data_IF_968767216416
#
_entry.id   IF_968767216416
#
_cell.length_a   1.000
_cell.length_b   1.000
_cell.length_c   1.000
_cell.angle_alpha   90.00
_cell.angle_beta   90.00
_cell.angle_gamma   90.00
#
_symmetry.space_group_name_H-M   'P 1'
#
loop_
_entity.id
_entity.type
_entity.pdbx_description
1 polymer ?
#
# COMPACT_ATOMS: atom_id res chain seq x y z
N UNK A 1 -53.36 -50.22 16.53
CA UNK A 1 -53.09 -49.37 14.94
C UNK A 1 -51.72 -48.32 15.53
N UNK A 2 -51.14 -48.64 15.53
CA UNK A 2 -49.83 -47.73 15.91
C UNK A 2 -48.92 -47.08 14.85
N UNK A 3 -49.09 -45.78 14.17
CA UNK A 3 -48.23 -44.70 13.65
C UNK A 3 -47.25 -44.57 13.84
N UNK A 4 -46.42 -45.25 12.97
CA UNK A 4 -44.92 -44.54 13.07
C UNK A 4 -44.45 -43.18 12.44
N UNK A 5 -44.21 -42.35 13.27
CA UNK A 5 -43.83 -41.18 12.83
C UNK A 5 -42.44 -41.46 12.19
N UNK A 6 -42.07 -41.47 10.46
CA UNK A 6 -40.27 -40.86 9.95
C UNK A 6 -39.99 -39.54 10.10
N UNK A 7 -39.17 -39.26 10.72
CA UNK A 7 -38.27 -37.96 10.89
C UNK A 7 -37.33 -38.11 9.74
N UNK A 8 -37.38 -37.35 8.68
CA UNK A 8 -36.34 -37.24 7.88
C UNK A 8 -35.80 -35.85 7.94
N UNK A 9 -34.60 -36.54 9.11
CA UNK A 9 -33.41 -35.78 8.77
C UNK A 9 -32.60 -35.31 7.48
N UNK A 10 -32.95 -33.70 6.79
CA UNK A 10 -31.78 -33.32 6.05
C UNK A 10 -30.44 -32.43 6.53
N UNK A 11 -29.45 -33.59 6.19
CA UNK A 11 -28.14 -33.19 6.06
C UNK A 11 -28.11 -31.80 5.24
N UNK A 12 -28.05 -30.90 5.62
CA UNK A 12 -27.64 -29.53 4.53
C UNK A 12 -25.92 -29.92 4.80
N UNK A 13 -25.25 -30.41 4.13
CA UNK A 13 -23.65 -30.38 3.75
C UNK A 13 -23.36 -28.65 2.84
N UNK A 14 -22.84 -28.34 3.74
CA UNK A 14 -22.35 -26.55 3.38
C UNK A 14 -20.75 -27.39 2.41
N UNK A 15 -20.88 -27.35 1.47
CA UNK A 15 -19.83 -27.65 0.57
C UNK A 15 -18.93 -26.21 0.80
N UNK A 16 -18.25 -26.56 1.34
CA UNK A 16 -16.60 -25.25 1.83
C UNK A 16 -16.18 -25.47 0.34
N UNK A 17 -16.46 -24.41 -0.70
CA UNK A 17 -15.72 -24.25 -1.69
C UNK A 17 -14.11 -23.69 -1.52
N UNK A 18 -13.58 -24.63 -1.37
CA UNK A 18 -12.08 -24.29 -1.11
C UNK A 18 -11.97 -24.07 -2.81
N UNK A 19 -11.72 -22.13 -2.89
CA UNK A 19 -11.36 -22.02 -4.34
C UNK A 19 -9.76 -22.77 -4.67
N UNK A 20 -10.33 -23.12 -5.90
CA UNK A 20 -8.62 -23.83 -6.81
C UNK A 20 -8.18 -22.85 -7.24
N UNK A 21 -6.98 -22.52 -7.15
CA UNK A 21 -5.78 -21.76 -7.08
C UNK A 21 -5.95 -21.45 -8.85
N UNK A 22 -6.66 -20.23 -9.49
CA UNK A 22 -5.82 -19.89 -10.71
C UNK A 22 -5.17 -18.90 -10.80
N UNK A 23 -4.07 -19.63 -12.26
CA UNK A 23 -2.91 -19.41 -12.09
C UNK A 23 -1.79 -20.29 -11.40
N UNK A 24 -0.65 -20.62 -12.30
CA UNK A 24 0.81 -21.00 -11.25
C UNK A 24 1.28 -19.63 -11.42
N UNK A 25 1.20 -19.53 -10.12
CA UNK A 25 2.39 -18.14 -9.35
C UNK A 25 3.59 -19.23 -9.48
N UNK A 26 4.80 -18.46 -9.68
CA UNK A 26 5.97 -18.71 -9.65
C UNK A 26 6.61 -18.04 -8.72
N UNK A 27 7.06 -18.61 -7.51
CA UNK A 27 7.67 -18.07 -6.10
C UNK A 27 9.10 -17.95 -7.08
N UNK A 28 9.76 -16.42 -6.60
CA UNK A 28 11.41 -16.83 -7.03
C UNK A 28 11.41 -15.69 -5.42
N UNK A 29 12.82 -16.46 -4.90
CA UNK A 29 13.12 -15.52 -3.70
C UNK A 29 14.65 -14.78 -3.93
N UNK A 30 14.43 -13.06 -3.98
CA UNK A 30 15.29 -12.50 -3.75
C UNK A 30 16.42 -12.34 -2.90
N UNK A 31 15.82 -12.70 -1.25
CA UNK A 31 16.54 -12.48 -0.18
C UNK A 31 15.73 -13.48 1.02
N UNK A 32 16.39 -13.89 1.79
CA UNK A 32 16.16 -14.59 2.68
C UNK A 32 17.11 -14.15 3.92
N UNK A 33 16.50 -13.64 5.25
CA UNK A 33 17.13 -13.14 6.17
C UNK A 33 16.50 -12.58 7.42
N UNK A 34 16.04 -11.55 7.08
CA UNK A 34 15.36 -10.88 8.50
C UNK A 34 14.47 -10.40 8.29
N UNK A 35 13.16 -9.59 9.56
CA UNK A 35 12.15 -9.10 9.53
C UNK A 35 12.37 -8.03 8.29
N UNK A 36 11.27 -7.69 7.67
CA UNK A 36 11.32 -6.87 6.47
C UNK A 36 9.85 -6.36 5.92
N UNK A 37 9.83 -5.22 6.27
CA UNK A 37 8.38 -4.32 5.82
C UNK A 37 8.56 -3.66 4.64
N UNK A 38 9.14 -3.58 3.60
CA UNK A 38 9.81 -2.58 2.70
C UNK A 38 9.92 -3.48 1.42
N UNK A 39 9.25 -3.35 0.48
CA UNK A 39 10.11 -3.25 -0.56
C UNK A 39 9.63 -2.70 -2.14
N UNK A 40 10.27 -2.47 -2.42
CA UNK A 40 10.29 -1.26 -3.88
C UNK A 40 10.52 -1.81 -5.22
N UNK A 41 10.37 -1.65 -6.28
CA UNK A 41 11.08 -2.25 -7.46
C UNK A 41 10.96 -1.12 -8.62
N UNK A 42 12.35 -1.04 -9.41
CA UNK A 42 12.60 -0.13 -10.19
C UNK A 42 13.94 -0.68 -11.09
N UNK A 43 13.92 -0.48 -12.12
CA UNK A 43 15.55 -0.47 -12.77
C UNK A 43 16.54 0.86 -12.48
N UNK A 44 16.69 0.54 -11.12
CA UNK A 44 18.16 0.86 -10.18
C UNK A 44 19.35 0.94 -10.99
N UNK A 45 19.51 0.16 -11.70
CA UNK A 45 20.88 -0.12 -12.35
C UNK A 45 21.32 0.26 -14.03
N UNK A 46 20.07 0.51 -14.34
CA UNK A 46 20.03 1.35 -15.79
C UNK A 46 20.21 0.29 -17.10
N UNK A 47 20.19 -1.17 -16.58
CA UNK A 47 20.68 -2.56 -17.38
C UNK A 47 19.10 -2.75 -18.20
N UNK A 48 18.63 -2.11 -17.67
CA UNK A 48 16.97 -2.59 -18.62
C UNK A 48 16.08 -3.50 -17.62
N UNK A 49 16.71 -4.24 -16.74
CA UNK A 49 16.04 -5.46 -15.62
C UNK A 49 15.54 -4.72 -14.16
N UNK A 50 14.55 -4.90 -13.81
CA UNK A 50 13.53 -4.74 -12.72
C UNK A 50 14.80 -5.10 -11.40
N UNK A 51 15.44 -4.17 -10.56
CA UNK A 51 16.11 -4.40 -9.09
C UNK A 51 14.88 -4.18 -8.38
N UNK A 52 15.42 -4.51 -6.92
CA UNK A 52 14.62 -4.56 -5.72
C UNK A 52 15.45 -3.67 -4.22
N UNK A 53 14.97 -2.18 -3.99
CA UNK A 53 15.37 -2.10 -3.02
C UNK A 53 14.41 -2.97 -1.64
N UNK A 54 15.23 -2.86 -0.83
CA UNK A 54 14.27 -3.64 0.93
C UNK A 54 14.98 -2.66 2.21
N UNK A 55 14.29 -2.66 3.17
CA UNK A 55 15.05 -2.24 4.17
C UNK A 55 14.31 -3.00 5.05
N UNK A 56 15.85 -3.37 6.29
CA UNK A 56 15.43 -3.57 7.59
C UNK A 56 16.91 -3.71 8.51
N UNK A 57 16.67 -3.50 9.53
CA UNK A 57 17.64 -3.65 10.89
C UNK A 57 18.03 -2.21 10.52
N UNK A 58 17.73 -1.20 10.37
CA UNK A 58 18.79 0.36 9.35
C UNK A 58 19.59 0.08 8.36
N UNK A 59 19.63 -1.18 7.81
CA UNK A 59 20.32 -1.49 6.65
C UNK A 59 19.35 -1.41 5.20
N UNK A 60 19.39 -0.52 4.11
CA UNK A 60 18.88 -0.04 3.13
C UNK A 60 19.48 -0.85 2.03
N UNK A 61 19.31 -2.19 1.49
CA UNK A 61 19.81 -2.84 0.15
C UNK A 61 19.09 -2.57 -1.02
N UNK A 62 19.93 -2.68 -2.11
CA UNK A 62 19.81 -2.78 -3.58
C UNK A 62 19.95 -4.04 -3.83
N UNK A 63 19.04 -5.20 -4.21
CA UNK A 63 19.35 -6.27 -4.86
C UNK A 63 19.11 -5.90 -6.55
N UNK A 64 20.45 -6.26 -6.90
CA UNK A 64 20.49 -6.65 -8.80
C UNK A 64 20.09 -7.62 -9.10
N UNK A 65 19.22 -7.71 -10.15
CA UNK A 65 18.72 -8.38 -11.24
C UNK A 65 19.96 -8.88 -11.84
N UNK A 66 19.61 -10.04 -12.79
CA UNK A 66 18.73 -11.58 -12.30
C UNK A 66 19.31 -12.29 -11.02
N UNK A 67 20.68 -11.87 -10.39
CA UNK A 67 21.32 -12.75 -9.72
C UNK A 67 20.84 -12.13 -8.12
N UNK A 68 20.48 -10.72 -7.97
CA UNK A 68 19.84 -10.38 -6.95
C UNK A 68 21.21 -10.31 -5.93
N UNK A 69 22.19 -9.73 -6.20
CA UNK A 69 23.49 -9.27 -5.55
C UNK A 69 23.01 -7.98 -4.49
N UNK A 70 23.33 -8.43 -3.50
CA UNK A 70 23.15 -7.55 -2.38
C UNK A 70 24.03 -6.47 -2.58
N UNK A 71 24.04 -4.89 -2.37
CA UNK A 71 24.52 -3.84 -2.26
C UNK A 71 23.87 -3.21 -0.97
N UNK A 72 24.50 -2.84 -0.20
CA UNK A 72 24.30 -1.49 1.16
C UNK A 72 24.53 -0.39 0.57
N UNK A 73 22.78 -0.02 0.34
CA UNK A 73 23.15 1.46 -0.27
C UNK A 73 22.81 2.74 1.32
N UNK A 74 22.66 2.14 2.27
CA UNK A 74 22.18 2.71 3.90
C UNK A 74 22.35 2.06 4.56
N UNK A 75 23.39 2.52 5.46
CA UNK A 75 23.65 1.47 7.01
C UNK A 75 23.64 2.71 8.31
N UNK A 76 22.24 2.73 8.46
CA UNK A 76 22.22 3.70 9.70
C UNK A 76 20.96 3.02 10.67
N UNK A 77 21.05 2.36 11.71
CA UNK A 77 20.06 2.11 12.66
C UNK A 77 19.12 2.85 12.52
N UNK A 78 18.70 4.45 12.85
CA UNK A 78 17.70 4.87 12.14
C UNK A 78 17.04 4.96 11.30
N UNK A 79 17.62 4.57 10.49
CA UNK A 79 16.64 4.08 9.02
C UNK A 79 16.21 3.01 9.38
N UNK A 80 15.40 2.53 10.11
CA UNK A 80 14.33 1.11 9.85
C UNK A 80 13.16 1.79 9.47
N UNK A 81 12.90 1.60 7.99
CA UNK A 81 11.65 2.07 7.46
C UNK A 81 10.47 1.39 7.45
N UNK A 82 8.87 1.69 7.42
CA UNK A 82 8.02 0.62 7.94
C UNK A 82 7.22 1.11 6.30
N UNK A 83 7.47 1.81 5.49
CA UNK A 83 6.74 1.80 3.91
C UNK A 83 7.84 2.31 3.43
N UNK A 84 7.68 2.86 1.92
CA UNK A 84 8.40 3.14 1.26
C UNK A 84 8.03 3.48 -0.47
N UNK A 85 8.33 4.05 -1.04
CA UNK A 85 8.49 4.46 -2.54
C UNK A 85 9.51 4.91 -3.32
N UNK A 86 9.43 4.68 -4.82
CA UNK A 86 10.44 4.77 -5.41
C UNK A 86 9.62 5.69 -6.97
N UNK A 87 10.44 6.63 -7.01
CA UNK A 87 10.50 7.75 -8.52
C UNK A 87 11.37 8.43 -8.22
N UNK A 88 11.54 9.07 -9.60
CA UNK A 88 12.80 9.77 -9.71
C UNK A 88 12.01 10.93 -9.12
N UNK A 89 12.88 11.64 -7.59
CA UNK A 89 12.71 12.87 -7.32
C UNK A 89 13.69 14.06 -7.86
N UNK A 90 14.36 14.11 -8.52
CA UNK A 90 15.31 15.49 -8.87
C UNK A 90 15.09 15.79 -9.96
N UNK A 91 14.40 14.38 -11.21
CA UNK A 91 14.48 14.96 -12.39
C UNK A 91 15.54 14.88 -13.29
N UNK A 92 16.60 13.53 -12.74
CA UNK A 92 17.94 13.21 -13.69
C UNK A 92 17.26 12.25 -14.32
N UNK A 93 16.19 11.33 -14.24
CA UNK A 93 15.68 10.19 -15.06
C UNK A 93 15.89 8.80 -14.47
N UNK A 94 17.02 8.75 -13.19
CA UNK A 94 16.99 7.98 -12.39
C UNK A 94 16.35 7.70 -11.45
N UNK A 95 15.32 6.32 -10.77
CA UNK A 95 14.78 5.92 -10.16
C UNK A 95 15.52 6.22 -8.49
N UNK A 96 14.73 6.98 -7.56
CA UNK A 96 15.20 7.26 -6.15
C UNK A 96 14.78 6.33 -5.41
N UNK A 97 14.88 5.65 -3.74
CA UNK A 97 13.96 5.29 -2.89
C UNK A 97 14.08 6.33 -1.98
N UNK A 98 12.66 6.08 -1.51
CA UNK A 98 12.11 7.25 -0.26
C UNK A 98 11.56 6.11 0.71
N UNK A 99 12.51 6.31 1.98
CA UNK A 99 11.89 5.23 3.25
C UNK A 99 11.43 6.23 4.27
N UNK A 100 10.21 5.86 4.95
CA UNK A 100 9.40 6.10 5.68
C UNK A 100 9.50 5.63 7.01
N UNK A 101 9.69 6.24 8.35
CA UNK A 101 9.59 5.93 9.89
C UNK A 101 8.56 6.29 10.92
N UNK A 102 8.36 5.12 11.34
CA UNK A 102 6.96 5.46 11.91
C UNK A 102 7.38 6.23 13.26
N UNK A 103 8.54 5.51 13.99
CA UNK A 103 8.90 6.42 15.51
C UNK A 103 10.59 6.79 15.23
N UNK A 104 10.86 8.05 15.78
CA UNK A 104 9.84 9.46 16.26
C UNK A 104 9.61 9.61 14.74
N UNK A 105 9.41 9.48 13.28
CA UNK A 105 9.11 10.33 12.74
C UNK A 105 9.86 10.90 11.34
N UNK A 106 10.00 9.89 10.45
CA UNK A 106 10.72 10.26 9.68
C UNK A 106 10.95 10.08 7.78
N UNK A 107 11.19 11.10 7.03
CA UNK A 107 11.19 10.26 5.64
C UNK A 107 12.44 10.76 5.24
N UNK A 108 13.12 9.77 4.73
CA UNK A 108 14.72 10.19 4.14
C UNK A 108 14.51 9.66 2.66
N UNK A 109 14.91 10.54 1.85
CA UNK A 109 15.33 10.26 0.37
C UNK A 109 16.40 9.77 -0.15
N UNK A 110 16.90 8.80 -0.72
CA UNK A 110 18.14 8.11 -1.07
C UNK A 110 18.62 8.67 -2.33
N UNK A 111 19.20 9.01 -2.97
CA UNK A 111 19.30 10.21 -3.75
C UNK A 111 20.34 8.82 -4.54
N UNK A 112 19.28 8.62 -5.61
CA UNK A 112 20.63 7.21 -6.55
C UNK A 112 21.33 8.08 -7.39
N UNK A 113 23.10 7.14 -6.91
CA UNK A 113 24.21 8.58 -7.96
C UNK A 113 24.22 7.82 -9.42
N UNK A 114 23.99 9.33 -10.27
CA UNK A 114 23.95 8.92 -11.83
C UNK A 114 25.46 8.08 -12.25
N UNK A 115 26.33 7.80 -11.50
CA UNK A 115 27.37 6.77 -11.71
C UNK A 115 27.78 5.44 -11.40
N UNK A 116 27.42 4.14 -11.44
CA UNK A 116 27.94 3.43 -10.55
C UNK A 116 27.03 3.21 -9.33
N UNK A 117 25.72 2.91 -9.52
CA UNK A 117 24.77 3.08 -8.50
C UNK A 117 25.12 1.48 -7.73
N UNK A 118 25.87 0.57 -7.51
CA UNK A 118 26.42 -0.94 -7.35
C UNK A 118 27.43 -0.39 -6.55
N UNK A 119 28.24 0.83 -6.80
CA UNK A 119 29.97 0.78 -5.88
C UNK A 119 29.74 2.50 -5.02
N UNK A 120 28.55 2.89 -5.11
CA UNK A 120 28.69 4.29 -4.15
C UNK A 120 27.47 4.07 -2.95
N UNK A 121 27.95 3.97 -1.88
CA UNK A 121 26.80 4.49 -0.94
C UNK A 121 25.85 5.84 -1.26
N UNK A 122 24.49 5.14 -1.48
CA UNK A 122 23.34 6.47 -1.67
C UNK A 122 23.75 7.54 -0.72
N UNK A 123 23.45 8.66 -1.28
CA UNK A 123 23.07 10.17 -0.09
C UNK A 123 22.07 9.94 -0.06
N UNK A 124 22.20 9.90 1.34
CA UNK A 124 20.48 10.22 2.63
C UNK A 124 20.43 11.27 2.41
N UNK A 125 18.86 12.02 2.38
CA UNK A 125 18.91 13.07 2.41
C UNK A 125 17.33 12.94 3.76
N UNK A 126 16.89 13.92 4.62
CA UNK A 126 16.10 13.93 4.93
C UNK A 126 14.64 15.01 4.54
N UNK A 127 14.03 14.35 4.48
CA UNK A 127 12.67 15.07 3.59
C UNK A 127 11.98 15.95 4.45
N UNK A 128 11.68 15.12 5.50
CA UNK A 128 11.11 14.97 7.02
C UNK A 128 11.02 14.38 7.89
N UNK A 129 10.89 15.12 9.20
CA UNK A 129 11.33 15.12 10.58
C UNK A 129 10.51 15.25 11.86
N UNK A 130 9.44 16.43 11.13
CA UNK A 130 8.92 16.87 12.48
C UNK A 130 7.15 15.59 12.05
N UNK A 131 7.04 15.59 11.57
CA UNK A 131 5.40 14.41 11.53
C UNK A 131 5.90 12.86 12.47
N UNK A 132 5.22 12.83 12.96
CA UNK A 132 5.09 11.78 13.95
C UNK A 132 4.33 10.40 13.86
N UNK A 133 4.94 9.09 13.98
CA UNK A 133 3.73 8.30 13.11
C UNK A 133 3.51 7.96 12.08
N UNK A 134 4.58 7.94 10.50
CA UNK A 134 4.50 7.93 9.67
C UNK A 134 3.76 6.68 9.24
N UNK A 135 3.39 6.34 8.54
CA UNK A 135 2.88 4.61 8.59
C UNK A 135 2.41 4.76 7.16
N UNK A 136 2.00 5.62 5.96
CA UNK A 136 1.74 4.97 4.85
C UNK A 136 2.60 6.43 4.16
N UNK A 137 3.43 6.04 3.16
CA UNK A 137 3.90 7.88 1.96
C UNK A 137 3.09 6.76 0.97
N UNK A 138 2.79 7.80 -0.17
CA UNK A 138 2.23 7.62 -1.31
C UNK A 138 2.68 8.57 -2.49
N UNK A 139 3.02 8.75 -3.70
CA UNK A 139 3.43 9.26 -4.64
C UNK A 139 2.21 9.74 -5.23
N UNK A 140 1.73 10.92 -5.54
CA UNK A 140 0.57 11.56 -6.33
C UNK A 140 0.94 12.98 -6.87
N UNK A 141 0.87 13.70 -7.86
CA UNK A 141 0.54 15.25 -8.11
C UNK A 141 -0.55 15.39 -7.54
N UNK A 142 -0.11 16.17 -6.19
CA UNK A 142 -1.64 16.53 -5.60
C UNK A 142 -1.77 18.00 -5.77
N UNK A 143 -0.79 19.32 -6.66
CA UNK A 143 -1.42 20.27 -6.82
C UNK A 143 -1.53 20.49 -8.22
N UNK A 144 -1.34 19.44 -9.00
CA UNK A 144 -1.51 19.65 -10.53
C UNK A 144 -1.05 19.98 -11.17
N UNK A 145 0.82 20.41 -10.97
CA UNK A 145 1.33 20.90 -11.52
C UNK A 145 2.72 20.21 -12.61
N UNK A 146 2.42 18.87 -12.96
CA UNK A 146 2.41 17.65 -13.87
C UNK A 146 4.03 16.72 -13.22
N UNK A 147 4.09 17.09 -11.53
CA UNK A 147 5.21 16.54 -10.93
C UNK A 147 4.81 15.73 -9.80
N UNK A 148 5.42 14.70 -9.36
CA UNK A 148 4.90 13.83 -8.26
C UNK A 148 5.48 14.71 -7.28
N UNK A 149 4.24 14.74 -6.14
CA UNK A 149 4.37 15.09 -4.53
C UNK A 149 4.60 13.37 -3.40
N UNK A 150 4.65 13.79 -2.36
CA UNK A 150 4.69 13.02 -1.24
C UNK A 150 3.22 12.60 -0.60
N UNK A 151 2.58 11.84 -0.24
CA UNK A 151 1.76 11.99 0.79
C UNK A 151 2.12 11.17 2.35
N UNK A 152 1.48 12.03 3.11
CA UNK A 152 2.23 11.39 4.25
C UNK A 152 1.24 11.40 5.49
N UNK A 153 1.02 10.35 6.37
CA UNK A 153 -0.12 10.62 7.59
C UNK A 153 0.97 11.18 8.79
N UNK A 154 0.05 11.49 10.13
CA UNK A 154 1.02 11.65 11.06
C UNK A 154 -0.14 10.76 12.27
N UNK A 155 -0.10 9.44 12.17
CA UNK A 155 -0.73 7.82 13.07
C UNK A 155 -0.71 8.48 14.23
N UNK A 156 -0.06 9.41 14.84
CA UNK A 156 0.11 9.64 16.53
C UNK A 156 -0.45 10.63 17.20
N UNK A 157 -1.72 11.11 18.32
CA UNK A 157 -1.79 12.00 18.70
C UNK A 157 -1.26 12.70 19.58
N UNK A 158 -0.07 12.66 18.93
CA UNK A 158 1.29 13.79 19.91
C UNK A 158 1.93 14.30 18.73
N UNK A 159 2.89 14.85 19.17
CA UNK A 159 3.82 15.70 18.30
C UNK A 159 3.45 17.37 17.52
N UNK A 160 4.41 17.47 17.00
CA UNK A 160 3.91 19.04 16.39
C UNK A 160 2.58 19.22 15.75
N UNK A 161 2.17 17.73 14.88
CA UNK A 161 1.18 17.53 14.05
C UNK A 161 0.45 16.52 14.17
N UNK A 162 -0.31 16.36 15.70
CA UNK A 162 -1.11 15.20 16.23
C UNK A 162 -2.02 14.91 15.45
N UNK A 163 -2.40 13.54 15.06
CA UNK A 163 -3.68 12.97 14.12
C UNK A 163 -4.17 13.97 12.99
N UNK A 164 -2.74 13.99 12.15
CA UNK A 164 -3.44 14.95 10.83
C UNK A 164 -2.62 14.45 9.85
N UNK A 165 -2.46 14.60 8.53
CA UNK A 165 -2.21 14.24 7.59
C UNK A 165 -1.63 15.22 6.66
N UNK A 166 -0.56 15.26 5.84
CA UNK A 166 0.22 16.17 5.28
C UNK A 166 0.75 15.54 3.55
N UNK A 167 0.81 16.63 2.63
CA UNK A 167 1.33 16.37 1.31
C UNK A 167 2.87 17.24 1.57
N UNK A 168 3.82 16.74 0.86
CA UNK A 168 5.22 16.97 0.75
C UNK A 168 5.52 17.82 -0.95
N UNK A 169 5.86 18.70 -0.56
CA UNK A 169 5.96 19.22 -2.09
C UNK A 169 7.71 19.20 -2.26
N UNK A 170 7.60 18.64 -3.52
CA UNK A 170 9.16 18.18 -3.93
C UNK A 170 10.02 19.75 -4.02
N UNK A 171 10.76 20.20 -3.49
CA UNK A 171 11.41 21.80 -3.73
C UNK A 171 11.95 20.84 -5.49
N UNK A 172 11.80 22.70 -6.32
CA UNK A 172 12.44 22.28 -7.54
C UNK A 172 13.89 21.82 -7.51
N UNK A 173 14.60 22.14 -6.57
CA UNK A 173 15.95 21.48 -6.04
C UNK A 173 16.33 20.93 -4.79
N UNK A 174 15.75 19.74 -5.08
CA UNK A 174 15.16 18.95 -4.07
C UNK A 174 17.03 18.20 -3.35
N UNK A 175 18.16 18.52 -4.59
CA UNK A 175 19.61 18.18 -3.61
C UNK A 175 20.17 19.31 -2.47
N UNK A 176 19.51 20.53 -2.51
CA UNK A 176 20.17 21.53 -2.24
C UNK A 176 19.11 22.13 -0.73
N UNK A 177 17.68 21.44 -1.06
CA UNK A 177 16.65 21.99 0.16
C UNK A 177 16.82 20.86 1.34
N UNK A 178 16.94 21.68 2.81
CA UNK A 178 16.78 20.99 3.92
C UNK A 178 15.41 20.38 4.13
N UNK A 179 14.80 20.30 3.62
CA UNK A 179 12.84 19.89 4.18
C UNK A 179 12.37 19.96 2.93
N UNK A 180 11.15 19.14 2.49
CA UNK A 180 10.58 19.76 1.37
C UNK A 180 9.33 20.37 1.84
N UNK A 181 8.63 20.76 1.24
CA UNK A 181 7.24 22.32 1.97
C UNK A 181 6.42 21.43 2.60
N UNK A 182 6.10 21.29 3.79
CA UNK A 182 4.81 20.46 4.23
C UNK A 182 3.69 21.63 3.77
N UNK A 183 2.57 20.74 3.64
CA UNK A 183 1.04 21.44 3.78
C UNK A 183 -0.05 20.62 4.40
N UNK A 184 -0.49 20.58 5.21
CA UNK A 184 -1.11 19.68 6.37
C UNK A 184 -2.98 20.45 5.62
N UNK A 185 -3.44 18.72 4.61
CA UNK A 185 -4.53 19.23 4.31
C UNK A 185 -5.84 18.49 5.39
N UNK A 186 -4.73 17.53 6.16
CA UNK A 186 -5.89 17.22 7.42
C UNK A 186 -5.28 17.70 8.96
N UNK A 187 -5.52 18.54 9.13
CA UNK A 187 -5.20 19.54 10.53
C UNK A 187 -5.75 18.66 11.86
N UNK A 188 -5.67 17.97 12.42
CA UNK A 188 -5.87 17.57 13.93
C UNK A 188 -7.07 16.74 13.55
N UNK A 189 -7.47 16.22 11.82
CA UNK A 189 -8.67 15.31 11.85
C UNK A 189 -8.80 14.14 11.37
N UNK A 190 -7.38 13.68 11.72
CA UNK A 190 -7.28 12.20 11.05
C UNK A 190 -6.71 11.31 12.69
N UNK A 191 -7.95 11.67 13.52
CA UNK A 191 -7.48 10.53 14.90
C UNK A 191 -7.66 8.86 14.92
N UNK A 192 -7.51 8.46 15.70
CA UNK A 192 -7.15 6.88 15.66
C UNK A 192 -6.31 6.10 15.22
N UNK A 193 -5.07 6.56 14.96
CA UNK A 193 -4.31 5.71 14.26
C UNK A 193 -4.42 5.73 13.01
N UNK A 194 -4.09 6.90 12.25
CA UNK A 194 -3.96 6.56 10.84
C UNK A 194 -2.96 5.68 9.83
N UNK A 195 -3.29 5.07 8.88
CA UNK A 195 -2.45 4.13 8.24
C UNK A 195 -2.00 4.30 7.25
N UNK A 196 -2.91 3.49 5.81
CA UNK A 196 -2.33 4.52 4.50
C UNK A 196 -3.09 5.11 3.80
N UNK A 197 -2.74 5.70 2.97
CA UNK A 197 -3.17 6.77 2.04
C UNK A 197 -3.74 6.67 0.73
N UNK A 198 -4.85 6.46 -0.25
CA UNK A 198 -4.80 6.66 -1.65
C UNK A 198 -5.27 7.96 -1.86
N UNK A 199 -4.95 8.76 -3.93
CA UNK A 199 -5.35 9.67 -4.10
C UNK A 199 -6.10 9.58 -5.24
N UNK A 200 -6.82 10.13 -5.54
CA UNK A 200 -7.78 10.43 -7.17
C UNK A 200 -8.75 11.33 -7.24
N UNK A 201 -9.44 11.46 -8.17
CA UNK A 201 -10.17 12.44 -8.11
C UNK A 201 -11.69 11.69 -7.99
N UNK A 202 -12.07 11.72 -6.80
CA UNK A 202 -13.24 11.16 -6.40
C UNK A 202 -14.79 11.75 -6.63
N UNK A 203 -14.74 13.00 -6.79
CA UNK A 203 -15.77 14.22 -7.16
C UNK A 203 -15.81 14.21 -8.73
N UNK A 204 -15.32 13.93 -9.36
CA UNK A 204 -14.93 14.31 -10.91
C UNK A 204 -14.78 15.78 -11.27
N UNK A 205 -14.18 16.58 -10.28
CA UNK A 205 -13.94 18.21 -10.29
C UNK A 205 -12.69 18.23 -11.05
N UNK A 206 -11.44 17.32 -11.59
CA UNK A 206 -10.45 17.06 -11.70
C UNK A 206 -9.36 17.78 -10.94
N UNK A 207 -9.20 17.69 -9.97
CA UNK A 207 -8.69 17.92 -8.21
C UNK A 207 -8.21 16.64 -7.97
N UNK A 208 -7.04 16.28 -7.41
CA UNK A 208 -6.43 14.88 -6.45
C UNK A 208 -7.07 15.36 -4.63
N UNK A 209 -8.25 14.29 -4.70
CA UNK A 209 -8.15 13.96 -3.43
C UNK A 209 -7.92 12.74 -2.88
N UNK A 210 -7.85 13.08 -1.33
CA UNK A 210 -6.84 12.25 -0.58
C UNK A 210 -7.67 10.98 0.26
N UNK A 211 -7.61 10.04 0.44
CA UNK A 211 -8.31 8.98 1.00
C UNK A 211 -7.13 8.14 2.46
N UNK A 212 -7.81 8.37 3.96
CA UNK A 212 -6.99 7.79 4.65
C UNK A 212 -7.80 6.65 5.23
N UNK A 213 -7.35 6.09 6.17
CA UNK A 213 -7.92 4.84 7.17
C UNK A 213 -7.10 5.05 8.39
N UNK A 214 -8.00 4.59 9.47
CA UNK A 214 -7.65 4.65 10.97
C UNK A 214 -7.87 3.53 11.20
N UNK A 215 -7.31 2.48 11.80
CA UNK A 215 -7.10 1.30 12.59
C UNK A 215 -8.18 1.14 13.99
N UNK A 216 -7.97 2.56 14.55
CA UNK A 216 -8.51 1.69 16.11
C UNK A 216 -8.18 0.92 17.00
N UNK A 217 -8.43 0.38 17.20
CA UNK A 217 -7.92 -0.66 18.63
C UNK A 217 -7.70 -0.37 19.60
N UNK A 218 -7.24 -1.32 20.92
CA UNK A 218 -6.98 -1.27 22.05
C UNK A 218 -5.45 -0.19 22.20
N UNK A 219 -4.99 0.27 21.18
CA UNK A 219 -3.82 0.97 20.95
C UNK A 219 -4.39 2.39 20.84
N UNK A 220 -5.42 2.87 20.45
CA UNK A 220 -6.03 3.97 20.34
C UNK A 220 -6.84 4.56 21.72
N UNK A 221 -6.18 5.67 21.93
CA UNK A 221 -6.73 5.79 23.32
C UNK A 221 -8.01 6.67 23.01
N UNK A 222 -8.51 7.27 21.88
CA UNK A 222 -8.93 8.16 21.88
C UNK A 222 -10.38 7.59 21.56
N UNK A 223 -9.98 6.05 21.04
CA UNK A 223 -11.38 5.38 20.72
C UNK A 223 -12.08 6.20 19.10
N UNK A 224 -11.45 7.00 18.50
CA UNK A 224 -11.94 7.66 17.27
C UNK A 224 -11.71 7.33 16.15
N UNK A 225 -11.12 6.12 16.18
CA UNK A 225 -10.70 5.16 15.13
C UNK A 225 -11.59 4.36 14.39
N UNK A 226 -11.67 3.39 13.75
CA UNK A 226 -12.31 2.30 13.25
C UNK A 226 -12.95 3.33 11.85
N UNK A 227 -12.66 3.70 10.79
CA UNK A 227 -13.26 4.55 9.56
C UNK A 227 -12.59 4.52 8.61
N UNK A 228 -13.05 4.96 7.53
CA UNK A 228 -12.41 4.86 6.35
C UNK A 228 -12.82 6.34 6.05
N UNK A 229 -12.23 7.12 5.76
CA UNK A 229 -12.44 8.58 5.30
C UNK A 229 -11.82 9.29 3.58
N UNK A 230 -12.51 10.24 3.20
CA UNK A 230 -11.44 11.36 2.11
C UNK A 230 -11.64 12.67 2.51
N UNK A 231 -10.72 13.38 1.88
CA UNK A 231 -10.25 14.72 1.89
C UNK A 231 -10.87 15.17 0.54
N UNK A 232 -11.67 16.14 -0.05
CA UNK A 232 -12.13 16.62 -0.97
C UNK A 232 -11.04 18.12 -1.17
N UNK A 233 -10.22 17.69 -1.96
CA UNK A 233 -9.07 18.72 -2.20
C UNK A 233 -10.28 20.61 -2.87
N UNK A 234 -9.71 21.30 -2.00
CA UNK A 234 -10.09 23.13 -2.45
C UNK A 234 -9.47 23.11 -4.14
N UNK A 235 -9.54 24.39 -4.68
CA UNK A 235 -9.08 25.02 -5.25
C UNK A 235 -7.40 25.39 -5.45
N UNK A 236 -7.36 25.32 -3.94
CA UNK A 236 -5.59 25.91 -3.37
C UNK A 236 -5.69 25.02 -2.72
N UNK A 237 -4.71 23.90 -2.87
CA UNK A 237 -4.27 22.36 -2.44
C UNK A 237 -3.46 22.59 -0.92
N UNK A 238 -2.76 23.92 -1.23
CA UNK A 238 -2.31 24.36 0.27
C UNK A 238 -2.69 24.40 1.65
N UNK A 239 -4.32 24.88 0.97
CA UNK A 239 -5.29 24.76 2.39
C UNK A 239 -5.74 23.59 3.03
N UNK A 240 -6.32 23.03 4.49
CA UNK A 240 -7.11 22.34 4.67
C UNK A 240 -8.10 21.48 3.91
N UNK A 241 -8.30 20.54 3.35
CA UNK A 241 -8.91 19.65 2.61
C UNK A 241 -10.22 19.61 3.28
N UNK A 242 -11.60 19.16 2.88
CA UNK A 242 -12.67 19.00 3.27
C UNK A 242 -12.62 17.39 3.80
N UNK A 243 -12.78 16.85 5.13
CA UNK A 243 -13.43 15.56 5.51
C UNK A 243 -14.69 15.52 4.79
N UNK A 244 -14.83 13.91 4.20
CA UNK A 244 -16.08 13.56 3.77
C UNK A 244 -15.85 11.38 5.16
N UNK A 245 -16.21 11.68 5.75
CA UNK A 245 -16.39 10.21 6.06
C UNK A 245 -17.47 9.39 5.68
N UNK A 246 -16.78 8.12 5.48
CA UNK A 246 -17.07 6.64 4.79
C UNK A 246 -18.46 6.16 5.35
N UNK A 247 -19.62 5.25 5.03
CA UNK A 247 -20.78 4.54 6.31
C UNK A 247 -19.32 3.75 6.32
N UNK A 248 -19.74 3.29 7.91
CA UNK A 248 -19.99 2.03 8.97
C UNK A 248 -19.12 2.43 9.81
N UNK A 249 -18.44 1.19 10.44
CA UNK A 249 -17.73 0.64 11.55
C UNK A 249 -16.68 0.01 10.87
N UNK A 250 -15.51 0.25 11.00
CA UNK A 250 -14.54 -0.54 10.43
C UNK A 250 -13.25 -1.46 11.29
N UNK A 251 -13.52 -2.00 12.09
CA UNK A 251 -12.25 -2.06 13.10
C UNK A 251 -11.30 -2.77 12.30
N UNK A 252 -9.84 -1.98 13.05
CA UNK A 252 -8.60 -2.67 11.76
C UNK A 252 -8.03 -1.58 10.54
N UNK A 253 -8.81 -0.79 10.49
CA UNK A 253 -9.21 -0.52 8.78
C UNK A 253 -7.86 0.17 8.62
N UNK A 254 -7.37 0.24 7.27
CA UNK A 254 -5.75 0.12 7.15
C UNK A 254 -5.46 0.45 5.96
N UNK A 255 -5.79 0.05 4.31
CA UNK A 255 -4.99 0.50 3.08
C UNK A 255 -7.07 1.02 3.05
N UNK A 256 -6.94 2.18 1.54
CA UNK A 256 -7.74 2.45 1.15
C UNK A 256 -7.90 3.30 -0.12
N UNK A 257 -7.86 2.59 -1.39
CA UNK A 257 -7.45 2.85 -2.93
C UNK A 257 -8.46 3.52 -3.63
N UNK A 258 -8.43 4.64 -4.38
CA UNK A 258 -9.27 5.12 -5.41
C UNK A 258 -9.45 3.97 -6.83
N UNK A 259 -10.10 3.17 -7.00
CA UNK A 259 -10.27 3.15 -8.28
C UNK A 259 -11.77 3.01 -9.19
N UNK A 260 -11.84 2.80 -10.82
CA UNK A 260 -13.02 2.22 -11.35
C UNK A 260 -13.28 1.03 -10.88
N UNK A 261 -14.28 0.16 -10.13
CA UNK A 261 -14.34 -1.19 -9.64
C UNK A 261 -15.42 -1.45 -10.72
N UNK A 262 -16.68 -0.73 -11.28
CA UNK A 262 -18.03 -1.61 -11.97
C UNK A 262 -17.86 -0.32 -13.37
N UNK A 263 -16.47 -0.47 -13.57
CA UNK A 263 -16.57 0.38 -14.98
C UNK A 263 -17.53 1.45 -15.16
N UNK A 264 -17.96 2.40 -14.57
CA UNK A 264 -18.54 3.27 -14.67
C UNK A 264 -18.23 4.71 -15.10
N UNK A 265 -17.14 4.62 -14.87
CA UNK A 265 -16.33 5.89 -15.12
C UNK A 265 -16.16 6.72 -14.08
N UNK A 266 -16.34 6.49 -12.46
CA UNK A 266 -16.30 7.20 -11.18
C UNK A 266 -15.23 6.41 -10.47
N UNK A 267 -14.35 7.18 -9.91
CA UNK A 267 -13.57 6.50 -9.02
C UNK A 267 -14.45 6.01 -7.75
N UNK A 268 -14.59 4.46 -7.65
CA UNK A 268 -15.07 4.01 -6.47
C UNK A 268 -14.06 3.78 -5.09
N UNK A 269 -14.02 3.15 -4.37
CA UNK A 269 -13.15 2.54 -2.89
C UNK A 269 -12.82 1.73 -2.81
N UNK A 270 -11.51 0.82 -3.04
CA UNK A 270 -11.35 -0.30 -2.70
C UNK A 270 -10.81 -0.22 -1.24
N UNK A 271 -10.91 -1.33 0.11
CA UNK A 271 -10.33 -0.92 1.44
C UNK A 271 -10.40 -2.07 2.05
N UNK A 272 -8.99 -1.80 3.03
CA UNK A 272 -8.61 -3.50 3.64
C UNK A 272 -8.97 -3.08 5.01
N UNK A 273 -9.09 -4.35 5.88
CA UNK A 273 -9.10 -3.86 7.25
C UNK A 273 -7.87 -4.80 8.09
N UNK A 274 -6.83 -4.27 7.50
CA UNK A 274 -5.48 -4.94 8.15
C UNK A 274 -5.00 -5.27 9.47
N UNK A 275 -6.07 -4.72 10.58
CA UNK A 275 -5.87 -4.67 12.04
C UNK A 275 -7.00 -5.95 11.98
N UNK A 276 -7.62 -6.09 11.27
CA UNK A 276 -9.30 -7.00 11.21
C UNK A 276 -9.53 -7.63 10.53
N UNK A 277 -10.68 -7.62 9.59
CA UNK A 277 -10.65 -9.28 9.06
C UNK A 277 -11.10 -8.50 7.81
N UNK A 278 -10.73 -9.17 6.44
CA UNK A 278 -11.54 -8.84 5.28
C UNK A 278 -10.95 -7.36 4.40
N UNK A 279 -11.57 -7.62 3.32
CA UNK A 279 -11.83 -6.24 2.08
C UNK A 279 -13.03 -6.01 1.81
N UNK A 280 -12.88 -4.78 1.27
CA UNK A 280 -14.77 -4.28 0.87
C UNK A 280 -14.59 -3.05 -0.39
N UNK A 281 -15.31 -2.79 -1.08
CA UNK A 281 -15.41 -1.68 -1.81
C UNK A 281 -16.50 -0.89 -1.29
N UNK A 282 -16.54 0.66 -1.53
CA UNK A 282 -17.22 1.93 -1.86
C UNK A 282 -17.37 2.05 -2.79
N UNK A 283 -19.24 1.96 -3.45
CA UNK A 283 -19.89 2.47 -5.08
C UNK A 283 -20.00 4.41 -4.63
N UNK A 284 -19.19 4.57 -5.72
CA UNK A 284 -19.31 6.27 -5.41
C UNK A 284 -20.78 6.16 -6.36
N UNK A 285 -21.68 7.40 -5.87
CA UNK A 285 -21.62 8.33 -5.24
C UNK A 285 -22.19 8.17 -4.06
N UNK A 286 -23.17 6.56 -3.67
CA UNK A 286 -23.82 6.64 -2.73
C UNK A 286 -22.91 6.22 -1.47
N UNK A 287 -21.87 5.80 -1.89
CA UNK A 287 -20.93 4.87 -1.04
C UNK A 287 -21.24 3.32 -0.05
N UNK A 288 -21.93 2.97 -1.06
CA UNK A 288 -22.96 1.76 -0.38
C UNK A 288 -21.58 0.69 -0.41
N UNK A 289 -21.38 -0.08 0.60
CA UNK A 289 -20.44 -0.92 1.01
C UNK A 289 -21.06 -2.25 0.66
N UNK A 290 -19.88 -3.13 -0.21
CA UNK A 290 -19.78 -4.45 -0.83
C UNK A 290 -18.85 -5.19 -0.40
N UNK A 291 -18.52 -6.43 0.23
CA UNK A 291 -17.59 -7.37 0.70
C UNK A 291 -17.00 -7.97 -0.70
N UNK A 292 -15.84 -7.78 -0.72
CA UNK A 292 -15.13 -8.67 -1.62
C UNK A 292 -14.73 -9.99 -0.83
N UNK A 293 -14.00 -9.61 0.04
CA UNK A 293 -13.49 -10.96 1.62
C UNK A 293 -13.86 -11.28 2.63
N UNK A 294 -14.83 -11.77 3.40
CA UNK A 294 -14.70 -11.84 5.24
C UNK A 294 -13.76 -12.47 5.74
N UNK A 295 -12.69 -13.48 4.81
CA UNK A 295 -12.01 -14.40 5.88
C UNK A 295 -10.86 -14.14 6.39
N UNK A 296 -10.23 -13.51 5.23
CA UNK A 296 -8.90 -12.88 5.26
C UNK A 296 -8.09 -12.37 6.68
N UNK A 297 -7.35 -12.65 7.65
CA UNK A 297 -7.31 -11.85 8.59
C UNK A 297 -6.11 -11.11 8.50
N UNK A 298 -6.01 -9.91 9.11
CA UNK A 298 -5.11 -9.13 8.85
C UNK A 298 -4.74 -8.69 7.60
N UNK A 299 -5.40 -8.65 6.56
CA UNK A 299 -5.01 -8.39 5.00
C UNK A 299 -4.37 -6.91 5.13
N UNK A 300 -3.14 -6.88 5.20
CA UNK A 300 -2.32 -5.44 5.81
C UNK A 300 -2.17 -4.42 4.86
N UNK A 301 -1.32 -4.86 3.68
CA UNK A 301 -1.18 -4.05 2.71
C UNK A 301 -2.19 -4.33 1.06
N UNK A 302 -2.57 -3.49 0.60
CA UNK A 302 -3.72 -3.63 -0.85
C UNK A 302 -3.46 -2.50 -2.09
N UNK A 303 -3.12 -3.96 -2.90
CA UNK A 303 -2.64 -3.22 -4.14
C UNK A 303 -4.07 -3.33 -5.30
N UNK A 304 -4.03 -2.07 -6.41
CA UNK A 304 -4.93 -2.22 -7.54
C UNK A 304 -4.53 -2.43 -9.03
N UNK A 305 -5.07 -3.10 -9.86
CA UNK A 305 -4.22 -3.35 -11.30
C UNK A 305 -4.55 -4.18 -11.82
N UNK A 306 -4.63 -4.49 -12.86
CA UNK A 306 -5.10 -5.33 -13.97
C UNK A 306 -5.02 -6.35 -14.17
N UNK A 307 -4.45 -7.73 -13.29
CA UNK A 307 -4.08 -8.84 -12.37
C UNK A 307 -3.77 -10.06 -13.83
N UNK A 308 -5.25 -10.10 -14.64
CA UNK A 308 -4.92 -11.24 -15.77
C UNK A 308 -4.96 -11.01 -16.98
N UNK A 309 -5.20 -9.11 -17.42
CA UNK A 309 -5.11 -8.65 -18.40
C UNK A 309 -6.33 -8.71 -19.04
N UNK A 310 -7.14 -8.73 -18.00
CA UNK A 310 -8.94 -8.55 -18.78
C UNK A 310 -9.48 -7.62 -19.14
N UNK A 311 -8.67 -6.42 -19.00
CA UNK A 311 -9.08 -4.54 -18.71
C UNK A 311 -10.24 -4.25 -17.35
N UNK A 312 -10.39 -5.11 -16.66
CA UNK A 312 -11.15 -4.64 -15.55
C UNK A 312 -9.67 -4.59 -13.74
N UNK A 313 -10.22 -3.72 -13.25
CA UNK A 313 -9.31 -3.61 -11.95
C UNK A 313 -9.20 -4.84 -10.98
N UNK A 314 -8.41 -5.48 -11.08
CA UNK A 314 -8.66 -6.39 -9.97
C UNK A 314 -7.51 -5.63 -8.15
N UNK A 315 -8.12 -6.54 -7.15
CA UNK A 315 -7.13 -6.28 -5.95
C UNK A 315 -6.12 -7.09 -5.78
N UNK A 316 -5.17 -6.84 -4.59
CA UNK A 316 -3.98 -8.23 -4.54
C UNK A 316 -3.62 -7.46 -2.42
N UNK A 317 -3.78 -8.35 -2.08
CA UNK A 317 -3.06 -8.70 -0.69
C UNK A 317 -2.32 -9.05 0.19
N UNK A 318 -1.30 -9.02 0.77
CA UNK A 318 -1.01 -9.70 2.03
C UNK A 318 -1.72 -9.80 3.11
N UNK A 319 -2.12 -10.77 3.45
CA UNK A 319 -2.52 -11.15 4.39
C UNK A 319 -2.08 -11.89 6.08
N UNK A 320 -1.45 -10.99 6.97
CA UNK A 320 -0.39 -11.52 8.29
C UNK A 320 -0.70 -12.04 9.01
N UNK A 321 -2.02 -12.29 9.46
CA UNK A 321 -2.37 -13.37 10.67
C UNK A 321 -3.08 -14.53 9.55
N UNK A 322 -3.76 -14.32 8.57
CA UNK A 322 -3.62 -15.79 7.46
C UNK A 322 -2.51 -16.17 6.71
N UNK A 323 -1.37 -15.35 6.99
CA UNK A 323 -0.08 -16.03 6.09
C UNK A 323 -0.32 -16.07 4.91
N UNK A 324 -1.13 -15.31 4.14
CA UNK A 324 -1.66 -15.49 2.96
C UNK A 324 -0.68 -14.51 2.00
N UNK A 325 -0.83 -14.29 0.80
CA UNK A 325 -0.89 -13.78 -0.10
C UNK A 325 -1.63 -13.84 -1.54
N UNK A 326 -2.98 -13.38 -1.98
CA UNK A 326 -3.91 -13.25 -2.23
C UNK A 326 -4.43 -12.60 -3.08
N UNK A 327 -5.25 -12.42 -4.88
CA UNK A 327 -5.53 -11.67 -5.29
C UNK A 327 -6.80 -11.91 -5.76
N UNK A 328 -7.73 -11.05 -6.20
CA UNK A 328 -9.57 -10.72 -6.03
C UNK A 328 -9.45 -10.29 -7.71
N UNK A 329 -9.78 -11.24 -8.17
CA UNK A 329 -10.53 -11.09 -9.77
C UNK A 329 -11.87 -10.24 -9.82
N UNK A 330 -11.23 -9.10 -10.02
CA UNK A 330 -13.14 -8.64 -10.62
C UNK A 330 -13.56 -8.87 -11.86
N UNK A 331 -15.13 -9.36 -11.73
CA UNK A 331 -15.76 -9.08 -12.82
C UNK A 331 -15.88 -7.97 -13.81
N UNK A 332 -15.25 -6.66 -13.72
CA UNK A 332 -16.19 -5.54 -14.29
C UNK A 332 -16.90 -4.76 -13.57
N UNK A 333 -17.75 -5.53 -12.64
CA UNK A 333 -19.31 -5.09 -12.49
C UNK A 333 -18.89 -5.24 -10.58
N UNK A 334 -17.69 -5.11 -10.33
CA UNK A 334 -17.61 -5.18 -8.66
C UNK A 334 -17.96 -6.61 -8.12
N UNK A 335 -17.81 -7.48 -8.29
CA UNK A 335 -18.09 -9.02 -7.81
C UNK A 335 -16.79 -9.61 -8.33
N UNK A 336 -16.27 -9.70 -7.12
CA UNK A 336 -14.77 -10.38 -7.10
C UNK A 336 -14.45 -12.09 -6.66
N UNK A 337 -14.22 -12.90 -7.04
CA UNK A 337 -13.66 -13.90 -6.77
C UNK A 337 -11.97 -14.33 -6.33
N UNK A 338 -11.99 -15.05 -5.30
CA UNK A 338 -10.80 -14.88 -4.52
C UNK A 338 -9.67 -15.91 -4.85
N UNK A 339 -8.50 -15.23 -5.33
CA UNK A 339 -7.62 -16.52 -5.67
C UNK A 339 -6.46 -16.58 -4.65
N UNK A 340 -5.64 -17.61 -4.01
CA UNK A 340 -4.37 -17.53 -3.12
C UNK A 340 -3.43 -17.80 -4.35
N UNK A 341 -2.33 -16.56 -3.68
CA UNK A 341 -1.43 -16.56 -4.65
C UNK A 341 -0.28 -17.83 -4.06
N UNK A 342 -0.33 -17.87 -2.74
CA UNK A 342 0.65 -18.50 -1.77
C UNK A 342 -0.19 -18.03 -0.40
N UNK A 343 0.01 -19.59 -0.01
CA UNK A 343 -0.65 -20.11 1.45
C UNK A 343 0.21 -19.78 2.73
N UNK A 344 1.95 -19.58 2.67
CA UNK A 344 2.35 -19.32 3.65
C UNK A 344 3.58 -18.19 3.41
N UNK A 345 2.55 -17.02 3.76
CA UNK A 345 3.47 -15.82 3.63
C UNK A 345 2.97 -14.93 4.37
N UNK A 346 3.61 -14.93 5.17
CA UNK A 346 3.35 -13.94 6.32
C UNK A 346 4.19 -12.59 6.14
N UNK A 347 3.19 -11.63 5.37
CA UNK A 347 3.78 -10.38 4.98
C UNK A 347 3.33 -8.95 5.30
N UNK A 348 3.77 -7.49 4.83
CA UNK A 348 3.34 -6.79 5.72
C UNK A 348 3.01 -5.43 4.03
N UNK A 349 3.93 -5.70 3.29
CA UNK A 349 3.93 -4.88 1.73
C UNK A 349 3.82 -5.42 0.95
N UNK A 350 2.84 -5.22 -0.38
CA UNK A 350 3.28 -5.91 -1.50
C UNK A 350 2.73 -5.01 -2.27
N UNK A 351 3.58 -5.73 -3.81
CA UNK A 351 3.76 -4.13 -4.90
C UNK A 351 3.36 -5.33 -6.03
N UNK A 352 2.25 -4.60 -7.10
CA UNK A 352 2.10 -5.19 -8.76
C UNK A 352 3.10 -4.39 -8.96
N UNK A 353 4.08 -5.16 -9.86
CA UNK A 353 5.10 -4.77 -10.66
C UNK A 353 5.19 -5.40 -11.88
N UNK A 354 5.49 -5.56 -13.29
CA UNK A 354 5.59 -6.56 -14.15
C UNK A 354 7.62 -6.41 -13.82
N UNK A 355 7.72 -7.76 -13.47
CA UNK A 355 9.45 -7.57 -12.51
C UNK A 355 9.99 -8.38 -13.93
N UNK A 356 9.49 -8.87 -14.72
CA UNK A 356 10.22 -9.53 -15.77
C UNK A 356 10.25 -8.92 -17.06
N UNK A 357 9.27 -8.29 -17.50
CA UNK A 357 8.87 -7.54 -18.61
C UNK A 357 8.30 -8.21 -19.76
N UNK A 358 7.67 -9.31 -18.91
CA UNK A 358 6.74 -10.13 -20.06
C UNK A 358 5.26 -9.04 -20.35
N UNK A 359 4.82 -8.24 -19.94
CA UNK A 359 4.06 -7.24 -19.71
C UNK A 359 2.71 -7.41 -18.69
N UNK A 360 3.17 -8.51 -18.33
CA UNK A 360 1.85 -8.84 -16.82
C UNK A 360 2.11 -8.26 -15.67
N UNK A 361 1.26 -8.13 -14.90
CA UNK A 361 1.82 -8.02 -13.14
C UNK A 361 1.96 -8.97 -12.89
N UNK A 362 3.51 -9.05 -11.57
CA UNK A 362 3.69 -9.74 -10.60
C UNK A 362 3.30 -9.28 -9.64
N UNK A 363 3.57 -9.92 -8.04
CA UNK A 363 3.30 -9.46 -7.15
C UNK A 363 4.84 -9.59 -6.01
N UNK A 364 5.31 -7.99 -6.00
CA UNK A 364 6.91 -8.52 -5.29
C UNK A 364 6.08 -8.02 -3.99
N UNK A 365 6.62 -9.14 -2.74
CA UNK A 365 6.34 -8.57 -0.86
C UNK A 365 7.77 -8.97 -0.41
N UNK A 366 7.34 -8.13 0.86
CA UNK A 366 8.28 -8.17 1.59
C UNK A 366 7.54 -8.79 3.18
N UNK A 367 8.56 -9.47 3.08
CA UNK A 367 8.12 -10.75 4.38
C UNK A 367 8.57 -10.82 5.80
N UNK A 368 7.42 -9.67 6.29
CA UNK A 368 7.79 -9.11 7.74
C UNK A 368 8.02 -10.55 8.49
N UNK A 369 7.30 -11.69 8.63
CA UNK A 369 7.26 -12.84 9.48
C UNK A 369 7.89 -13.86 8.64
N UNK A 370 8.10 -13.95 7.83
CA UNK A 370 8.29 -14.83 6.47
C UNK A 370 9.89 -14.75 6.19
N UNK A 371 10.73 -13.42 7.12
CA UNK A 371 11.50 -12.83 7.04
C UNK A 371 12.42 -12.74 5.22
N UNK A 372 11.92 -12.37 4.71
CA UNK A 372 12.03 -12.26 3.22
C UNK A 372 11.74 -11.33 2.37
N UNK A 373 11.83 -11.49 1.30
CA UNK A 373 11.57 -10.43 0.27
C UNK A 373 11.90 -11.60 -1.01
N UNK A 374 10.37 -11.37 -1.37
CA UNK A 374 10.11 -12.71 -2.81
C UNK A 374 9.41 -11.91 -3.70
N UNK A 375 9.53 -12.57 -5.37
CA UNK A 375 7.94 -12.15 -5.82
C UNK A 375 7.81 -12.75 -6.38
N UNK A 376 6.70 -13.52 -7.07
CA UNK A 376 5.36 -14.02 -7.63
C UNK A 376 5.52 -13.40 -9.23
N UNK A 377 6.15 -14.66 -9.76
CA UNK A 377 5.81 -14.95 -11.27
C UNK A 377 4.27 -14.89 -11.65
N UNK A 378 3.77 -13.82 -12.52
CA UNK A 378 2.69 -14.61 -12.82
C UNK A 378 1.84 -15.18 -14.01
N UNK A 379 1.38 -16.14 -14.11
CA UNK A 379 1.41 -17.32 -15.40
C UNK A 379 0.09 -17.20 -15.78
N UNK A 380 -0.58 -16.49 -15.40
CA UNK A 380 -1.96 -16.45 -15.76
C UNK A 380 -2.57 -16.30 -17.58
N UNK A 381 -2.00 -17.34 -18.06
CA UNK A 381 -2.50 -16.67 -19.69
C UNK A 381 -3.68 -17.44 -20.20
#
# INVERSE_FOLDING_TARGET
MKISQLTFLFALTIAAHTAQPKGDWKKHVIWEGQRNNVAVAADFTGDGKVDVISSSSGKTRLFVAPDWKQIIIGDDKDHTFIHGETFDVDGDGDADFIGARYKPGLIVWFEQPNKNPTRNPWKARIAEDEIIGIHGVLKADINGDGKLDLLANSGQPKGKFPNSAAWLEIPKNPRNANRWTRHIFAKEDAPGLSHYLGAGDLNGDGRMDITLAAKGGPADKSGQGEWFAWWEAGKDPTKPFKKHLLPGKHPGATNIMPADVNGDGKLDIVASRGHGVGLIWYENPQWAIHEINNDLQSPHCLQIGDIDNDGDLDAATCAYLSRKAAWFENDGKGKFTTHIINADQCAYDIRLVDMDKDGDLDVLIAGQQSNNVVWYENRLK
#
